data_IF_903568179413
#
_entry.id   IF_903568179413
#
_cell.length_a   1.000
_cell.length_b   1.000
_cell.length_c   1.000
_cell.angle_alpha   90.00
_cell.angle_beta   90.00
_cell.angle_gamma   90.00
#
_symmetry.space_group_name_H-M   'P 1'
#
loop_
_entity.id
_entity.type
_entity.pdbx_description
1 polymer ?
#
# COMPACT_ATOMS: atom_id res chain seq x y z
N UNK A 1 -33.76 6.89 -25.87
CA UNK A 1 -33.22 6.96 -24.83
C UNK A 1 -32.51 5.83 -23.74
N UNK A 2 -31.97 5.16 -24.35
CA UNK A 2 -30.80 4.08 -23.59
C UNK A 2 -30.44 4.95 -21.91
N UNK A 3 -30.89 4.42 -20.91
CA UNK A 3 -29.80 4.46 -19.83
C UNK A 3 -29.04 3.77 -19.62
N UNK A 4 -27.54 4.25 -20.32
CA UNK A 4 -26.67 3.26 -19.80
C UNK A 4 -26.46 2.95 -18.52
N UNK A 5 -25.90 1.51 -18.02
CA UNK A 5 -25.71 1.55 -16.50
C UNK A 5 -24.62 1.78 -16.32
N UNK A 6 -24.42 3.30 -15.70
CA UNK A 6 -23.43 4.04 -14.98
C UNK A 6 -23.02 3.19 -14.29
N UNK A 7 -21.95 1.85 -13.37
CA UNK A 7 -21.92 1.87 -11.94
C UNK A 7 -21.69 2.61 -11.49
N UNK A 8 -21.22 2.96 -10.22
CA UNK A 8 -21.04 3.44 -8.54
C UNK A 8 -19.94 4.54 -9.48
N UNK A 9 -20.41 6.02 -9.60
CA UNK A 9 -19.46 6.83 -9.71
C UNK A 9 -18.68 6.97 -8.44
N UNK A 10 -17.03 6.91 -8.77
CA UNK A 10 -16.04 6.95 -7.21
C UNK A 10 -16.11 8.51 -6.99
N UNK A 11 -16.42 9.03 -5.73
CA UNK A 11 -16.00 10.88 -5.78
C UNK A 11 -14.69 10.47 -4.82
N UNK A 12 -13.94 10.84 -4.94
CA UNK A 12 -12.51 10.85 -4.64
C UNK A 12 -12.76 12.08 -2.84
N UNK A 13 -12.67 11.35 -1.91
CA UNK A 13 -12.30 12.48 -0.76
C UNK A 13 -11.52 12.29 -0.31
N UNK A 14 -10.44 13.20 -0.15
CA UNK A 14 -9.41 13.28 0.14
C UNK A 14 -9.21 12.95 1.97
N UNK A 15 -8.12 12.28 2.62
CA UNK A 15 -8.12 12.53 3.97
C UNK A 15 -7.78 14.08 4.42
N UNK A 16 -8.04 13.97 5.48
CA UNK A 16 -7.59 15.34 6.41
C UNK A 16 -6.33 14.91 7.42
N UNK A 17 -5.68 16.34 7.14
CA UNK A 17 -4.05 16.21 7.90
C UNK A 17 -4.43 15.45 9.56
N UNK A 18 -5.62 15.74 10.17
CA UNK A 18 -6.25 15.61 11.33
C UNK A 18 -6.47 13.19 11.35
N UNK A 19 -6.86 13.24 10.74
CA UNK A 19 -7.46 11.77 10.74
C UNK A 19 -5.63 10.74 10.17
N UNK A 20 -4.94 11.51 9.38
CA UNK A 20 -3.79 11.33 8.99
C UNK A 20 -2.93 11.19 10.16
N UNK A 21 -2.81 12.06 11.01
CA UNK A 21 -2.08 12.09 12.19
C UNK A 21 -2.82 11.17 13.48
N UNK A 22 -3.58 11.06 13.56
CA UNK A 22 -4.58 9.96 14.52
C UNK A 22 -4.18 8.97 13.99
N UNK A 23 -3.92 8.40 12.98
CA UNK A 23 -3.32 7.33 12.13
C UNK A 23 -2.30 6.82 12.67
N UNK A 24 -1.51 7.54 12.40
CA UNK A 24 0.14 7.61 12.50
C UNK A 24 0.57 7.15 13.60
N UNK A 25 -0.18 8.27 15.42
CA UNK A 25 -0.20 7.59 16.49
C UNK A 25 -0.83 6.21 16.59
N UNK A 26 -2.33 5.64 16.18
CA UNK A 26 -2.95 4.87 16.33
C UNK A 26 -1.62 3.51 16.02
N UNK A 27 -1.14 3.65 14.83
CA UNK A 27 -0.07 2.63 14.18
C UNK A 27 1.41 2.56 14.59
N UNK A 28 1.51 3.82 15.35
CA UNK A 28 3.09 3.29 16.26
C UNK A 28 4.12 3.91 14.94
N UNK A 29 5.25 3.42 15.10
CA UNK A 29 6.29 3.07 14.52
C UNK A 29 6.06 1.66 13.47
N UNK A 30 6.07 1.79 12.21
CA UNK A 30 6.46 0.82 11.44
C UNK A 30 7.09 -0.60 11.39
N UNK A 31 8.04 -0.27 11.68
CA UNK A 31 9.53 -1.33 12.16
C UNK A 31 8.62 -2.30 13.06
N UNK A 32 8.00 -1.53 14.19
CA UNK A 32 7.43 -2.11 15.26
C UNK A 32 6.40 -3.27 15.37
N UNK A 33 5.66 -3.31 14.36
CA UNK A 33 4.02 -4.07 14.15
C UNK A 33 3.96 -3.48 12.80
N UNK A 34 4.64 -3.98 11.23
CA UNK A 34 3.99 -4.22 10.07
C UNK A 34 3.02 -4.42 9.89
N UNK A 35 2.10 -5.79 10.12
CA UNK A 35 1.11 -5.71 9.87
C UNK A 35 0.15 -5.00 10.50
N UNK A 36 0.17 -4.28 12.19
CA UNK A 36 -0.68 -3.42 12.19
C UNK A 36 -1.04 -2.37 10.96
N UNK A 37 -0.18 -1.52 10.35
CA UNK A 37 0.06 -0.65 9.51
C UNK A 37 -0.91 -1.40 7.94
N UNK A 38 -0.20 -2.56 7.55
CA UNK A 38 -0.89 -3.19 6.58
C UNK A 38 -2.47 -3.20 6.76
N UNK A 39 -3.05 -3.85 8.05
CA UNK A 39 -4.21 -3.94 8.43
C UNK A 39 -5.03 -2.47 8.48
N UNK A 40 -4.38 -1.13 8.72
CA UNK A 40 -5.02 -0.08 8.47
C UNK A 40 -4.89 0.24 7.21
N UNK A 41 -4.04 -0.15 6.54
CA UNK A 41 -4.75 -0.01 4.83
C UNK A 41 -5.22 -0.81 3.99
N UNK A 42 -5.19 -1.77 4.41
CA UNK A 42 -6.49 -2.58 3.82
C UNK A 42 -8.15 -2.26 4.29
N UNK A 43 -8.24 -2.10 5.60
CA UNK A 43 -9.16 -1.12 5.76
C UNK A 43 -9.44 -0.15 5.07
N UNK A 44 -8.45 1.18 5.25
CA UNK A 44 -8.76 2.29 4.19
C UNK A 44 -9.09 1.94 2.88
N UNK A 45 -8.21 1.23 2.05
CA UNK A 45 -8.75 0.33 0.98
C UNK A 45 -10.15 0.02 0.75
N UNK A 46 -10.95 -0.84 1.31
CA UNK A 46 -12.14 -1.51 1.22
C UNK A 46 -13.24 -0.12 1.87
N UNK A 47 -12.76 0.54 2.49
CA UNK A 47 -13.94 1.74 2.98
C UNK A 47 -13.79 3.10 1.96
N UNK A 48 -12.57 3.66 2.06
CA UNK A 48 -12.66 4.96 1.27
C UNK A 48 -11.97 4.69 0.04
N UNK A 49 -11.59 3.63 -0.96
CA UNK A 49 -10.74 3.01 -1.96
C UNK A 49 -9.90 4.19 -2.47
N UNK A 50 -8.70 4.74 -1.70
CA UNK A 50 -7.92 6.00 -1.85
C UNK A 50 -7.08 5.41 -3.10
N UNK A 51 -6.96 6.37 -3.79
CA UNK A 51 -6.33 6.89 -5.08
C UNK A 51 -5.32 6.75 -4.93
N UNK A 52 -3.85 6.45 -6.05
CA UNK A 52 -2.37 6.59 -6.19
C UNK A 52 -2.04 7.78 -5.40
N UNK A 53 -2.52 9.09 -4.87
CA UNK A 53 -1.98 9.97 -4.79
C UNK A 53 -2.47 10.17 -2.92
N UNK A 54 -3.36 9.96 -2.61
CA UNK A 54 -3.83 9.24 -1.11
C UNK A 54 -3.09 8.48 -0.85
N UNK A 55 -2.86 7.02 -1.81
CA UNK A 55 -1.97 6.94 -0.97
C UNK A 55 -0.50 6.83 -0.49
N UNK A 56 -0.19 7.86 -1.60
CA UNK A 56 1.43 8.11 -1.49
C UNK A 56 1.38 9.13 -0.48
N UNK A 57 0.12 10.28 -0.05
CA UNK A 57 0.40 10.79 1.25
C UNK A 57 0.05 9.86 2.00
N UNK A 58 -0.70 9.13 2.66
CA UNK A 58 -0.63 8.00 3.66
C UNK A 58 1.06 7.80 4.27
N UNK A 59 1.80 7.21 3.01
CA UNK A 59 2.75 6.53 3.04
C UNK A 59 3.96 7.28 3.21
N UNK A 60 3.87 8.66 2.86
CA UNK A 60 4.73 9.63 3.32
C UNK A 60 4.67 10.34 4.29
N UNK A 61 2.99 10.13 5.44
CA UNK A 61 3.11 10.61 6.56
C UNK A 61 3.21 9.03 7.66
N UNK A 62 3.05 8.21 7.58
CA UNK A 62 3.39 7.13 8.36
C UNK A 62 4.44 6.17 7.90
N UNK A 63 5.10 6.25 7.06
CA UNK A 63 6.44 5.84 6.90
C UNK A 63 8.10 7.11 7.45
N UNK A 64 9.26 6.66 7.63
CA UNK A 64 10.02 7.47 7.46
C UNK A 64 10.89 6.85 5.56
N UNK A 65 11.74 7.90 5.16
CA UNK A 65 12.07 7.00 4.30
C UNK A 65 12.78 6.16 4.11
N UNK A 66 13.50 5.32 4.89
CA UNK A 66 14.22 4.01 4.72
C UNK A 66 13.10 3.29 4.79
N UNK A 67 12.30 3.07 5.82
CA UNK A 67 10.58 2.73 6.04
C UNK A 67 10.06 2.32 4.40
N UNK A 68 9.77 3.51 3.73
CA UNK A 68 9.31 3.47 2.62
C UNK A 68 10.40 2.66 1.29
N UNK A 69 11.64 3.40 1.53
CA UNK A 69 12.60 2.39 0.25
C UNK A 69 12.44 0.74 0.84
N UNK A 70 12.18 0.20 2.03
CA UNK A 70 12.04 -1.07 2.18
C UNK A 70 10.81 -1.41 2.21
N UNK A 71 9.79 -1.27 1.97
CA UNK A 71 8.26 -1.45 1.37
C UNK A 71 8.74 -1.38 -0.22
N UNK A 72 9.29 -0.60 -0.97
CA UNK A 72 9.15 -0.23 -2.36
C UNK A 72 10.28 -1.46 -2.84
N UNK A 73 11.27 -1.87 -2.33
CA UNK A 73 12.02 -2.91 -2.73
C UNK A 73 11.25 -4.54 -2.34
N UNK A 74 10.84 -4.54 -1.26
CA UNK A 74 9.92 -5.48 -1.28
C UNK A 74 8.73 -6.33 -1.99
N UNK A 75 8.04 -4.60 -2.45
CA UNK A 75 6.83 -4.73 -3.93
C UNK A 75 7.82 -5.41 -4.96
N UNK A 76 8.71 -4.45 -5.44
CA UNK A 76 9.60 -4.51 -6.58
C UNK A 76 10.06 -6.24 -6.39
N UNK A 77 10.77 -6.57 -5.51
CA UNK A 77 11.50 -8.02 -5.63
C UNK A 77 9.85 -8.84 -6.06
N UNK A 78 9.19 -8.89 -5.09
CA UNK A 78 8.00 -9.58 -5.84
C UNK A 78 7.32 -9.72 -7.00
N UNK A 79 7.22 -8.44 -7.85
CA UNK A 79 6.50 -7.94 -9.38
C UNK A 79 7.48 -8.77 -9.81
N UNK A 80 9.29 -8.22 -9.83
CA UNK A 80 9.98 -8.82 -10.52
C UNK A 80 9.47 -10.60 -10.93
N UNK A 81 10.07 -11.12 -9.64
CA UNK A 81 9.48 -12.52 -9.85
C UNK A 81 8.52 -13.21 -9.90
N UNK A 82 7.04 -12.04 -10.38
CA UNK A 82 6.07 -12.35 -10.39
C UNK A 82 5.72 -12.29 -12.30
N UNK A 83 6.58 -11.53 -12.92
CA UNK A 83 6.74 -11.46 -14.22
C UNK A 83 7.30 -12.63 -14.66
N UNK A 84 8.64 -12.51 -13.76
CA UNK A 84 9.41 -13.89 -14.66
C UNK A 84 9.06 -15.38 -14.48
N UNK A 85 8.11 -15.50 -13.58
CA UNK A 85 7.17 -16.80 -13.75
C UNK A 85 5.88 -16.61 -14.33
N UNK A 86 5.47 -15.73 -15.31
CA UNK A 86 4.75 -15.22 -16.39
C UNK A 86 3.49 -15.84 -15.67
N UNK A 87 3.38 -14.58 -14.30
CA UNK A 87 1.81 -14.73 -13.62
C UNK A 87 1.80 -13.27 -13.58
N UNK A 88 2.59 -12.15 -13.63
CA UNK A 88 1.74 -11.00 -13.80
C UNK A 88 2.60 -10.43 -15.11
N UNK A 89 1.90 -9.73 -15.77
CA UNK A 89 2.09 -9.02 -17.38
C UNK A 89 3.00 -7.58 -17.04
N UNK A 90 3.37 -7.15 -18.29
CA UNK A 90 3.69 -5.89 -18.23
C UNK A 90 5.89 -5.98 -17.55
N UNK A 91 5.78 -4.44 -17.12
CA UNK A 91 7.12 -4.01 -16.66
C UNK A 91 6.96 -3.69 -15.01
N UNK A 92 8.06 -3.76 -13.81
CA UNK A 92 7.77 -3.33 -12.78
C UNK A 92 7.02 -1.76 -13.03
N UNK A 93 7.56 -0.58 -13.79
CA UNK A 93 6.74 0.14 -13.95
C UNK A 93 5.50 0.61 -14.19
N UNK A 94 4.94 -0.26 -15.11
CA UNK A 94 3.62 -0.36 -15.50
C UNK A 94 2.82 -0.68 -14.11
N UNK A 95 3.44 -1.83 -13.55
CA UNK A 95 2.30 -2.23 -12.47
C UNK A 95 2.71 -1.51 -11.22
N UNK A 96 3.83 -1.35 -10.62
CA UNK A 96 3.96 -0.30 -9.52
C UNK A 96 4.73 0.90 -9.97
N UNK A 97 4.27 1.77 -9.98
CA UNK A 97 4.59 3.22 -10.63
C UNK A 97 4.72 4.00 -9.36
N UNK A 98 6.20 4.58 -9.46
CA UNK A 98 6.12 5.71 -8.14
C UNK A 98 6.27 7.25 -8.52
N UNK A 99 5.85 7.12 -9.82
CA UNK A 99 5.13 8.28 -10.30
C UNK A 99 3.62 8.22 -10.35
N UNK A 100 2.47 9.48 -10.09
CA UNK A 100 1.02 9.62 -10.26
C UNK A 100 0.95 9.01 -12.09
N UNK A 101 0.44 8.03 -12.06
CA UNK A 101 -0.11 7.47 -13.33
C UNK A 101 -1.39 8.22 -14.16
N UNK A 102 -2.16 8.85 -13.26
CA UNK A 102 -3.53 9.71 -13.56
C UNK A 102 -4.03 8.50 -13.86
N UNK A 103 -4.56 7.73 -13.06
CA UNK A 103 -5.50 6.55 -12.98
C UNK A 103 -6.86 7.29 -12.84
N UNK A 104 -7.83 7.15 -13.56
CA UNK A 104 -9.39 7.52 -12.94
C UNK A 104 -10.35 6.21 -12.63
N UNK A 105 -10.47 6.17 -11.47
CA UNK A 105 -11.53 5.18 -10.91
C UNK A 105 -12.36 4.91 -11.37
N UNK A 106 -13.13 5.79 -11.93
CA UNK A 106 -14.17 5.72 -12.97
C UNK A 106 -13.94 4.60 -14.24
N UNK A 107 -13.06 4.83 -14.36
CA UNK A 107 -12.70 3.72 -15.66
C UNK A 107 -12.23 2.86 -15.45
N UNK A 108 -13.24 1.35 -15.87
CA UNK A 108 -12.70 -0.22 -15.31
C UNK A 108 -11.17 -0.97 -15.30
N UNK A 109 -10.39 -0.53 -16.30
CA UNK A 109 -9.13 -0.92 -16.09
C UNK A 109 -7.99 -0.04 -15.66
N UNK A 110 -8.32 1.17 -15.25
CA UNK A 110 -7.36 2.10 -14.51
C UNK A 110 -7.80 1.57 -12.91
N UNK A 111 -9.71 1.61 -12.46
CA UNK A 111 -9.72 0.86 -11.10
C UNK A 111 -9.18 -0.89 -11.11
N UNK A 112 -9.16 -1.54 -12.18
CA UNK A 112 -8.34 -2.67 -11.82
C UNK A 112 -6.84 -2.75 -11.29
N UNK A 113 -5.96 -1.48 -11.92
CA UNK A 113 -4.75 -1.08 -12.04
C UNK A 113 -4.95 -0.48 -10.36
N UNK A 114 -5.22 0.35 -10.33
CA UNK A 114 -5.54 0.92 -8.42
C UNK A 114 -5.81 -0.08 -7.22
N UNK A 115 -6.58 -0.91 -8.02
CA UNK A 115 -7.03 -2.03 -7.03
C UNK A 115 -5.50 -2.81 -6.61
N UNK A 116 -4.96 -3.27 -8.15
CA UNK A 116 -3.88 -4.22 -7.86
C UNK A 116 -2.49 -3.42 -7.10
N UNK A 117 -2.33 -1.97 -7.48
CA UNK A 117 -1.41 -1.17 -6.51
C UNK A 117 -1.94 -0.87 -5.27
N UNK A 118 -2.85 -0.83 -4.92
CA UNK A 118 -3.74 -1.10 -3.11
C UNK A 118 -3.04 -2.55 -3.02
N UNK A 119 -3.17 -3.65 -3.48
CA UNK A 119 -2.87 -4.73 -2.97
C UNK A 119 -1.36 -5.11 -3.11
N UNK A 120 -0.65 -4.34 -3.71
CA UNK A 120 1.28 -4.27 -3.72
C UNK A 120 1.84 -3.66 -2.56
N UNK A 121 1.06 -2.03 -2.57
CA UNK A 121 1.48 -1.33 -0.75
C UNK A 121 0.65 -2.23 0.28
N UNK A 122 -0.23 -3.05 0.16
CA UNK A 122 -0.32 -3.75 1.46
C UNK A 122 1.07 -4.99 1.95
N UNK A 123 1.10 -5.96 0.52
CA UNK A 123 1.68 -6.58 0.37
C UNK A 123 3.46 -6.73 1.16
N UNK A 124 3.77 -4.80 0.63
CA UNK A 124 5.09 -4.19 0.74
C UNK A 124 5.08 -3.84 2.33
N UNK A 125 4.04 -3.41 2.85
CA UNK A 125 3.77 -3.09 4.11
C UNK A 125 4.17 -4.33 4.97
N UNK A 126 3.52 -5.45 4.49
CA UNK A 126 3.50 -6.97 5.58
C UNK A 126 4.77 -7.64 5.34
N UNK A 127 5.60 -7.34 4.09
CA UNK A 127 7.17 -8.09 3.90
C UNK A 127 8.65 -7.18 4.11
N UNK A 128 8.31 -5.26 3.78
CA UNK A 128 9.31 -4.65 4.03
C UNK A 128 10.00 -4.91 5.17
N UNK A 129 10.10 -4.95 6.22
CA UNK A 129 10.64 -5.41 7.60
C UNK A 129 11.58 -6.66 7.49
N UNK A 130 13.06 -6.79 7.10
CA UNK A 130 13.68 -8.09 7.00
C UNK A 130 13.46 -9.16 8.05
N UNK A 131 12.89 -10.56 8.06
CA UNK A 131 12.30 -11.27 8.93
C UNK A 131 14.12 -11.33 10.22
N UNK A 132 14.92 -10.85 9.79
CA UNK A 132 15.86 -11.15 10.56
C UNK A 132 15.90 -9.88 11.27
N UNK A 133 15.46 -8.69 11.10
CA UNK A 133 15.01 -7.74 12.09
C UNK A 133 14.31 -8.52 13.50
N UNK A 134 13.16 -8.75 12.74
CA UNK A 134 12.18 -9.02 13.50
C UNK A 134 12.77 -10.31 14.42
N UNK A 135 13.49 -11.30 14.35
CA UNK A 135 14.07 -12.18 14.99
C UNK A 135 15.12 -11.85 15.95
N UNK A 136 16.01 -10.54 15.68
CA UNK A 136 16.43 -10.04 16.94
C UNK A 136 15.32 -9.44 18.26
N UNK A 137 14.69 -8.80 17.69
CA UNK A 137 13.68 -7.88 18.42
C UNK A 137 12.95 -9.13 19.50
N UNK A 138 12.41 -10.53 18.76
CA UNK A 138 11.74 -11.36 19.51
C UNK A 138 12.77 -12.20 20.48
N UNK A 139 14.52 -12.35 20.50
CA UNK A 139 14.96 -12.62 21.39
C UNK A 139 15.32 -11.59 22.99
N UNK A 140 15.35 -10.28 22.28
CA UNK A 140 15.56 -9.29 23.08
C UNK A 140 13.98 -9.78 24.50
N UNK A 141 12.60 -9.85 23.59
CA UNK A 141 11.73 -9.76 25.06
C UNK A 141 11.80 -10.60 25.32
N UNK A 142 12.86 -12.02 25.24
CA UNK A 142 12.73 -13.29 25.95
C UNK A 142 13.40 -13.34 27.13
N UNK A 143 15.02 -12.25 26.30
CA UNK A 143 15.91 -12.39 27.72
C UNK A 143 15.97 -11.19 28.42
N UNK A 144 14.46 -10.51 28.81
CA UNK A 144 13.96 -9.93 29.35
C UNK A 144 12.89 -10.32 30.84
N UNK A 145 12.84 -11.76 29.99
CA UNK A 145 11.59 -12.48 30.87
C UNK A 145 12.51 -13.04 31.97
#
# INVERSE_FOLDING_TARGET
QAVGNQGPIYKNVPYSLVELKQWKTTIGKYKENPDKVANLLERATDTQNPDWSDLKSMMDTWLDHTEREMVNKAIITSVEAQIARGLMQGTVAEVFPLVNPGWDPNVPDQMARLKQYQNLIVYGLRHGVPKALNWAKLYEIKQNQ
#
